data_IF_662257920937
#
_entry.id   IF_662257920937
#
_cell.length_a   1.000
_cell.length_b   1.000
_cell.length_c   1.000
_cell.angle_alpha   90.00
_cell.angle_beta   90.00
_cell.angle_gamma   90.00
#
_symmetry.space_group_name_H-M   'P 1'
#
loop_
_entity.id
_entity.type
_entity.pdbx_description
1 polymer ?
#
# COMPACT_ATOMS: atom_id res chain seq x y z
N UNK A 1 6.50 10.87 -4.67
CA UNK A 1 6.16 9.61 -4.98
C UNK A 1 6.82 8.35 -4.36
N UNK A 2 6.75 8.13 -3.10
CA UNK A 2 7.18 7.00 -2.76
C UNK A 2 7.10 6.10 -1.97
N UNK A 3 7.82 4.76 -1.74
CA UNK A 3 6.77 3.28 -1.48
C UNK A 3 6.50 3.67 0.05
N UNK A 4 5.18 3.10 0.32
CA UNK A 4 5.22 3.20 1.76
C UNK A 4 4.96 1.34 2.48
N UNK A 5 4.61 0.62 1.27
CA UNK A 5 4.38 -0.66 2.08
C UNK A 5 4.74 -1.82 0.07
N UNK A 6 4.89 -2.76 0.73
CA UNK A 6 5.20 -3.57 -0.46
C UNK A 6 4.44 -5.03 -0.02
N UNK A 7 3.51 -5.96 -0.62
CA UNK A 7 3.12 -7.15 0.02
C UNK A 7 2.22 -7.41 -1.32
N UNK A 8 2.37 -9.10 -1.00
CA UNK A 8 1.70 -10.12 -2.12
C UNK A 8 0.18 -10.13 -1.16
N UNK A 9 0.04 -9.95 0.43
CA UNK A 9 -1.25 -9.85 1.06
C UNK A 9 -2.26 -9.04 0.62
N UNK A 10 -3.43 -10.07 -0.07
CA UNK A 10 -4.49 -9.31 -0.52
C UNK A 10 -5.45 -8.46 0.11
N UNK A 11 -4.96 -8.07 1.19
CA UNK A 11 -5.76 -7.72 2.49
C UNK A 11 -5.00 -6.08 2.92
N UNK A 12 -3.91 -6.31 3.24
CA UNK A 12 -2.97 -5.24 3.49
C UNK A 12 -3.50 -3.88 2.56
N UNK A 13 -3.32 -3.96 1.39
CA UNK A 13 -3.36 -2.88 0.46
C UNK A 13 -4.75 -1.90 0.84
N UNK A 14 -5.87 -3.10 0.47
CA UNK A 14 -7.25 -2.24 0.77
C UNK A 14 -7.25 -1.36 2.22
N UNK A 15 -6.51 -1.96 3.19
CA UNK A 15 -6.75 -1.60 4.49
C UNK A 15 -5.94 -0.36 4.80
N UNK A 16 -4.73 -0.72 4.64
CA UNK A 16 -3.63 1.14 4.02
C UNK A 16 -4.82 2.06 3.61
N UNK A 17 -4.93 1.34 2.42
CA UNK A 17 -5.83 2.98 1.20
C UNK A 17 -7.20 3.30 2.20
N UNK A 18 -7.72 2.62 3.02
CA UNK A 18 -8.85 3.41 4.03
C UNK A 18 -8.46 3.79 5.01
N UNK A 19 -7.25 3.69 5.76
CA UNK A 19 -6.93 4.40 6.94
C UNK A 19 -6.38 5.63 6.09
N UNK A 20 -5.44 5.70 4.99
CA UNK A 20 -4.76 7.02 4.24
C UNK A 20 -5.79 7.86 4.28
N UNK A 21 -6.61 7.23 3.23
CA UNK A 21 -8.27 7.86 3.29
C UNK A 21 -8.92 8.85 4.21
N UNK A 22 -8.74 8.00 5.32
CA UNK A 22 -9.19 8.59 6.32
C UNK A 22 -8.68 10.11 6.62
N UNK A 23 -7.40 9.53 6.59
CA UNK A 23 -6.63 10.75 7.25
C UNK A 23 -6.49 11.92 5.81
N UNK A 24 -6.92 11.83 4.98
CA UNK A 24 -6.66 12.82 3.32
C UNK A 24 -5.66 12.78 2.93
N UNK A 25 -4.48 11.28 3.32
CA UNK A 25 -3.41 11.22 2.78
C UNK A 25 -3.47 10.90 0.80
N UNK A 26 -3.16 11.52 -0.06
CA UNK A 26 -3.02 10.64 -1.10
C UNK A 26 -2.59 8.98 -1.57
N UNK A 27 -2.87 8.16 -1.76
CA UNK A 27 -2.09 6.93 -2.26
C UNK A 27 -2.52 6.57 -3.76
N UNK A 28 -1.44 5.88 -3.83
CA UNK A 28 -1.06 5.08 -5.45
C UNK A 28 -0.97 3.68 -5.08
N UNK A 29 -1.67 2.76 -6.14
CA UNK A 29 -0.95 1.36 -6.20
C UNK A 29 -0.10 1.34 -7.12
N UNK A 30 0.94 0.87 -7.17
CA UNK A 30 2.13 0.10 -8.25
C UNK A 30 1.03 -1.49 -8.64
N UNK A 31 1.78 -2.33 -9.49
CA UNK A 31 1.46 -3.01 -9.92
C UNK A 31 0.10 -4.09 -10.20
N UNK A 32 -0.93 -3.32 -9.99
CA UNK A 32 -2.28 -3.49 -10.13
C UNK A 32 -2.45 -4.77 -11.17
N UNK A 33 -1.64 -4.25 -12.80
CA UNK A 33 -2.12 -4.92 -13.59
C UNK A 33 -1.83 -6.23 -14.43
N UNK A 34 -1.23 -6.43 -13.34
CA UNK A 34 -0.12 -8.01 -13.75
C UNK A 34 -1.28 -9.16 -12.92
N UNK A 35 -2.76 -9.07 -12.99
CA UNK A 35 -3.12 -10.29 -12.72
C UNK A 35 -4.50 -10.18 -13.46
N UNK A 36 -5.08 -9.58 -14.60
CA UNK A 36 -6.14 -9.56 -15.21
C UNK A 36 -5.61 -10.78 -16.78
N UNK A 37 -4.29 -10.76 -17.06
CA UNK A 37 -4.72 -11.26 -18.42
C UNK A 37 -3.58 -12.99 -18.58
N UNK A 38 -3.50 -13.29 -17.24
CA UNK A 38 -3.47 -15.16 -16.56
C UNK A 38 -3.82 -14.76 -15.11
N UNK A 39 -4.27 -16.37 -15.14
CA UNK A 39 -4.87 -16.93 -13.47
C UNK A 39 -3.73 -16.83 -12.84
N UNK A 40 -2.93 -16.28 -12.48
CA UNK A 40 -1.10 -16.26 -11.67
C UNK A 40 -2.14 -15.64 -10.37
N UNK A 41 -1.78 -17.00 -9.68
CA UNK A 41 -2.08 -16.63 -8.12
C UNK A 41 -0.94 -15.45 -7.78
N UNK A 42 -1.44 -14.73 -6.70
CA UNK A 42 -1.12 -13.51 -6.62
C UNK A 42 0.70 -13.22 -6.01
N UNK A 43 1.33 -13.91 -6.91
CA UNK A 43 3.01 -14.24 -6.29
C UNK A 43 3.69 -12.89 -5.99
N UNK A 44 3.52 -12.36 -6.89
CA UNK A 44 4.01 -10.49 -7.17
C UNK A 44 3.45 -9.57 -6.49
N UNK A 45 4.84 -9.19 -5.53
CA UNK A 45 3.95 -8.24 -4.22
C UNK A 45 3.96 -6.70 -4.91
N UNK A 46 2.59 -5.95 -4.68
CA UNK A 46 1.98 -5.43 -5.12
C UNK A 46 2.76 -4.16 -3.89
N UNK A 47 2.83 -2.49 -4.50
CA UNK A 47 3.48 -1.06 -4.14
C UNK A 47 2.32 -0.33 -4.13
N UNK A 48 2.00 0.17 -2.47
CA UNK A 48 1.42 0.98 -2.38
C UNK A 48 2.15 2.31 -2.15
N UNK A 49 1.87 3.55 -2.83
CA UNK A 49 2.65 4.88 -2.70
C UNK A 49 2.15 5.84 -2.21
N UNK A 50 2.85 6.62 -1.69
CA UNK A 50 2.48 8.15 -1.00
C UNK A 50 3.15 9.09 -1.44
N UNK A 51 2.76 10.59 -1.86
CA UNK A 51 3.82 11.66 -1.39
C UNK A 51 4.31 11.77 -0.81
N UNK A 52 6.14 12.53 -1.15
CA UNK A 52 6.94 12.18 -0.36
C UNK A 52 6.75 13.09 0.90
N UNK A 53 6.26 14.16 0.51
CA UNK A 53 5.49 14.94 1.86
C UNK A 53 5.00 14.43 3.30
N UNK A 54 4.03 13.40 2.78
CA UNK A 54 3.16 12.20 3.61
C UNK A 54 3.67 11.28 3.94
N UNK A 55 5.28 10.66 3.71
CA UNK A 55 5.85 9.16 3.59
C UNK A 55 6.03 9.36 5.38
N UNK A 56 6.13 9.89 5.96
CA UNK A 56 6.42 9.89 7.54
C UNK A 56 5.26 9.98 8.26
N UNK A 57 4.05 10.76 7.96
CA UNK A 57 2.74 10.65 8.42
C UNK A 57 2.29 9.90 8.27
N UNK A 58 1.94 8.97 6.44
CA UNK A 58 1.43 7.47 6.40
C UNK A 58 2.22 6.79 7.52
N UNK A 59 3.80 6.29 7.59
CA UNK A 59 4.22 5.00 7.91
C UNK A 59 3.55 5.00 9.70
N UNK A 60 3.25 6.69 9.89
CA UNK A 60 3.07 6.59 11.33
C UNK A 60 1.96 6.15 12.02
N UNK A 61 0.66 6.40 10.75
CA UNK A 61 -0.46 5.91 10.98
C UNK A 61 -0.26 4.61 10.42
N UNK A 62 0.50 3.71 9.84
CA UNK A 62 0.55 2.14 9.53
C UNK A 62 1.03 1.71 10.89
N UNK A 63 1.67 2.48 11.64
CA UNK A 63 2.27 1.84 13.30
C UNK A 63 1.50 1.58 14.18
N UNK A 64 0.55 2.99 13.94
CA UNK A 64 -0.61 3.31 14.99
C UNK A 64 -1.80 2.24 14.65
N UNK A 65 -1.89 2.10 13.49
CA UNK A 65 -2.73 0.85 12.88
C UNK A 65 -2.53 -0.40 13.10
N UNK A 66 -1.03 -1.08 13.63
CA UNK A 66 -0.27 -2.12 13.63
C UNK A 66 -0.32 -2.72 12.12
N UNK A 67 -0.21 -2.09 11.04
CA UNK A 67 0.20 -2.69 10.03
C UNK A 67 1.76 -2.35 9.73
N UNK A 68 2.03 -3.80 9.13
CA UNK A 68 3.13 -4.18 9.27
C UNK A 68 3.55 -3.64 7.82
N UNK A 69 4.42 -2.70 7.29
CA UNK A 69 5.28 -1.69 6.70
C UNK A 69 6.57 -2.48 6.77
N UNK A 70 6.74 -3.71 5.72
CA UNK A 70 7.88 -4.16 5.29
C UNK A 70 8.86 -3.51 5.49
N UNK A 71 10.14 -3.56 6.21
CA UNK A 71 10.94 -2.32 6.57
C UNK A 71 12.22 -2.34 5.56
#
# INVERSE_FOLDING_TARGET
MEELLRTTDITVIPLAKTLLDAEGIASFELDVNMSVLEGSIGILPRRLMVLSSDLDRARRLMEEAGVDIAR
#
